data_IF_995857014041
#
_entry.id   IF_995857014041
#
_cell.length_a   1.000
_cell.length_b   1.000
_cell.length_c   1.000
_cell.angle_alpha   90.00
_cell.angle_beta   90.00
_cell.angle_gamma   90.00
#
_symmetry.space_group_name_H-M   'P 1'
#
loop_
_entity.id
_entity.type
_entity.pdbx_description
1 polymer ?
#
# COMPACT_ATOMS: atom_id res chain seq x y z
N UNK A 1 7.25 6.16 -1.89
CA UNK A 1 6.92 4.91 -2.15
C UNK A 1 5.88 4.76 -1.27
N UNK A 2 4.59 4.31 -1.85
CA UNK A 2 2.98 3.98 -0.86
C UNK A 2 3.51 3.09 0.17
N UNK A 3 4.51 2.33 0.97
CA UNK A 3 4.58 2.32 2.11
C UNK A 3 5.07 3.15 3.04
N UNK A 4 5.92 4.22 2.69
CA UNK A 4 6.37 5.11 2.98
C UNK A 4 5.38 6.67 3.56
N UNK A 5 4.80 6.68 2.50
CA UNK A 5 3.36 7.67 2.65
C UNK A 5 1.70 7.32 3.92
N UNK A 6 1.86 5.90 4.12
CA UNK A 6 1.04 5.15 4.86
C UNK A 6 1.71 5.58 5.97
N UNK A 7 2.86 5.05 6.41
CA UNK A 7 3.68 4.93 7.83
C UNK A 7 3.70 6.24 8.45
N UNK A 8 4.06 7.59 7.08
CA UNK A 8 3.70 8.99 7.67
C UNK A 8 2.95 9.51 8.14
N UNK A 9 1.59 8.84 7.19
CA UNK A 9 0.78 9.20 7.86
C UNK A 9 -0.17 8.50 8.83
N UNK A 10 0.07 7.32 9.30
CA UNK A 10 0.09 6.87 10.78
C UNK A 10 0.81 7.29 11.81
N UNK A 11 2.03 7.90 11.82
CA UNK A 11 2.72 8.49 12.50
C UNK A 11 2.35 9.85 12.70
N UNK A 12 1.78 10.75 11.94
CA UNK A 12 1.12 11.94 12.22
C UNK A 12 -0.23 11.88 12.84
N UNK A 13 -1.12 10.24 12.56
CA UNK A 13 -2.04 10.12 13.80
C UNK A 13 -1.44 9.64 15.54
N UNK A 14 -0.13 9.64 15.62
CA UNK A 14 0.66 9.38 16.93
C UNK A 14 -0.03 8.09 17.07
N UNK A 15 0.08 7.09 16.03
CA UNK A 15 0.29 5.74 16.30
C UNK A 15 2.07 4.98 16.32
N UNK A 16 1.72 3.69 17.25
CA UNK A 16 3.52 3.22 17.06
C UNK A 16 3.37 2.64 15.89
N UNK A 17 4.28 3.36 14.59
CA UNK A 17 4.24 2.83 13.33
C UNK A 17 5.83 2.32 13.02
N UNK A 18 6.12 1.67 12.14
CA UNK A 18 7.76 1.29 11.67
C UNK A 18 7.23 1.17 10.52
N UNK A 19 8.44 1.54 9.60
CA UNK A 19 8.10 1.09 8.13
C UNK A 19 9.22 0.00 7.25
N UNK A 20 8.88 -0.96 6.63
CA UNK A 20 9.86 -1.59 6.06
C UNK A 20 9.84 -1.93 4.62
N UNK A 21 10.91 -1.51 3.90
CA UNK A 21 10.79 -1.78 2.17
C UNK A 21 12.09 -2.12 1.50
N UNK A 22 12.20 -2.24 0.27
CA UNK A 22 13.47 -2.71 -0.66
C UNK A 22 13.85 -1.55 -1.01
N UNK A 23 13.91 -0.44 -0.70
CA UNK A 23 14.26 0.77 -0.72
C UNK A 23 15.23 1.26 0.87
N UNK A 24 15.12 0.36 1.91
CA UNK A 24 15.49 0.92 2.79
C UNK A 24 16.85 -0.29 3.31
N UNK A 25 18.04 0.26 3.68
CA UNK A 25 19.68 -0.39 4.00
C UNK A 25 18.91 -1.95 4.53
N UNK A 26 20.04 -3.27 3.99
CA UNK A 26 19.61 -4.27 4.84
C UNK A 26 19.76 -3.83 6.49
N UNK A 27 20.64 -3.29 6.77
CA UNK A 27 20.55 -3.10 8.56
C UNK A 27 19.88 -2.32 9.03
N UNK A 28 19.19 -1.35 8.71
CA UNK A 28 17.74 -0.60 8.93
C UNK A 28 16.44 -1.98 9.08
N UNK A 29 16.72 -3.30 7.97
CA UNK A 29 15.19 -3.78 7.88
C UNK A 29 15.94 -4.83 9.49
N UNK A 30 16.99 -5.15 9.24
CA UNK A 30 17.05 -6.36 10.58
C UNK A 30 16.55 -5.65 12.07
N UNK A 31 17.58 -4.67 12.06
CA UNK A 31 16.88 -3.51 13.36
C UNK A 31 15.19 -3.82 13.47
N UNK A 32 14.64 -2.72 12.81
CA UNK A 32 13.12 -2.60 12.34
C UNK A 32 12.43 -4.26 12.69
N UNK A 33 13.09 -4.72 12.25
CA UNK A 33 12.25 -6.41 12.32
C UNK A 33 12.45 -7.10 13.56
N UNK A 34 13.80 -6.68 14.07
CA UNK A 34 13.36 -7.46 15.82
C UNK A 34 13.08 -6.85 16.79
N UNK A 35 12.91 -5.30 16.32
CA UNK A 35 12.07 -4.26 17.25
C UNK A 35 10.68 -4.82 16.96
N UNK A 36 10.09 -4.98 16.15
CA UNK A 36 8.57 -5.86 15.54
C UNK A 36 8.38 -6.96 16.63
N UNK A 37 9.63 -7.98 16.59
CA UNK A 37 9.12 -9.01 17.00
C UNK A 37 9.49 -8.65 19.09
N UNK A 38 10.36 -8.24 19.39
CA UNK A 38 10.13 -7.75 20.76
C UNK A 38 8.82 -6.40 21.15
N UNK A 39 8.57 -6.26 20.71
CA UNK A 39 7.26 -5.06 20.95
C UNK A 39 5.83 -5.39 20.63
N UNK A 40 4.96 -5.13 21.67
CA UNK A 40 3.46 -4.89 22.02
C UNK A 40 2.83 -3.44 21.52
N UNK A 41 1.84 -4.26 20.77
CA UNK A 41 1.16 -2.87 20.31
C UNK A 41 1.52 -1.87 19.04
N UNK A 42 2.79 -2.07 18.12
CA UNK A 42 3.70 -1.57 17.01
C UNK A 42 2.58 -1.93 15.74
N UNK A 43 2.71 -0.71 14.82
CA UNK A 43 2.28 -1.61 13.58
C UNK A 43 3.58 -1.24 12.82
N UNK A 44 3.35 -2.42 11.88
CA UNK A 44 4.40 -2.62 10.69
C UNK A 44 4.00 -2.18 9.66
N UNK A 45 4.11 -1.16 8.57
CA UNK A 45 4.10 -0.79 7.38
C UNK A 45 4.91 -1.33 6.67
N UNK A 46 4.69 -2.51 5.67
CA UNK A 46 5.37 -3.39 4.86
C UNK A 46 5.38 -3.38 3.65
N UNK A 47 6.17 -3.13 2.18
CA UNK A 47 6.00 -4.00 1.06
C UNK A 47 6.45 -5.08 1.04
N UNK A 48 6.22 -6.12 -0.08
CA UNK A 48 6.65 -7.58 -0.01
C UNK A 48 7.72 -8.19 0.35
N UNK A 49 8.76 -7.35 0.79
CA UNK A 49 10.01 -7.57 1.69
C UNK A 49 9.62 -8.75 3.02
N UNK A 50 8.57 -8.58 3.79
CA UNK A 50 8.44 -8.44 4.45
C UNK A 50 7.63 -10.27 4.81
N UNK A 51 6.48 -10.27 3.29
CA UNK A 51 6.04 -11.67 3.22
C UNK A 51 6.42 -12.67 3.26
N UNK A 52 7.91 -13.33 3.39
CA UNK A 52 8.71 -14.41 3.43
C UNK A 52 10.16 -14.54 4.12
N UNK A 53 9.82 -15.73 4.55
CA UNK A 53 11.30 -15.98 5.28
C UNK A 53 11.43 -15.20 6.79
N UNK A 54 10.71 -14.14 6.88
CA UNK A 54 10.37 -13.42 8.45
C UNK A 54 9.48 -13.97 9.68
N UNK A 55 10.00 -14.38 10.28
CA UNK A 55 9.24 -15.00 11.60
C UNK A 55 8.58 -13.67 12.63
N UNK A 56 7.37 -13.07 12.46
CA UNK A 56 6.62 -12.08 13.63
C UNK A 56 5.65 -13.07 14.33
N UNK A 57 6.61 -13.50 15.98
CA UNK A 57 5.27 -14.02 16.68
C UNK A 57 4.16 -13.04 16.65
N UNK A 58 3.14 -13.23 17.53
CA UNK A 58 1.98 -12.87 17.82
C UNK A 58 1.50 -11.17 17.47
N UNK A 59 1.60 -11.38 15.42
CA UNK A 59 0.57 -10.72 14.70
C UNK A 59 -0.70 -10.88 14.96
N UNK A 60 -1.13 -10.32 15.63
CA UNK A 60 -2.96 -10.59 15.18
C UNK A 60 -3.81 -9.71 14.77
N UNK A 61 -2.91 -8.87 13.54
CA UNK A 61 -3.96 -8.52 12.37
C UNK A 61 -3.03 -8.25 11.01
N UNK A 62 -3.25 -8.77 9.97
CA UNK A 62 -2.73 -8.57 8.88
C UNK A 62 -3.61 -7.83 7.65
N UNK A 63 -3.55 -7.10 7.50
CA UNK A 63 -3.90 -5.57 6.54
C UNK A 63 -3.25 -5.32 5.34
N UNK A 64 -3.76 -5.88 4.53
CA UNK A 64 -3.43 -5.57 2.50
C UNK A 64 -4.25 -4.67 2.13
N UNK A 65 -3.59 -3.52 1.74
CA UNK A 65 -3.73 -2.14 0.90
C UNK A 65 -3.64 -2.43 -0.56
N UNK A 66 -4.75 -2.90 -1.21
CA UNK A 66 -4.50 -2.52 -3.20
C UNK A 66 -4.66 -4.26 -3.21
N UNK A 67 -4.26 -4.41 -3.89
CA UNK A 67 -4.09 -5.81 -4.84
C UNK A 67 -2.83 -6.16 -4.77
N UNK A 68 -2.54 -7.67 -4.46
CA UNK A 68 -1.26 -8.64 -4.58
C UNK A 68 -1.34 -8.84 -5.91
N UNK A 69 0.40 -9.02 -6.09
CA UNK A 69 0.59 -9.63 -7.14
C UNK A 69 0.27 -10.76 -7.93
N UNK A 70 -0.02 -11.38 -6.77
CA UNK A 70 -0.89 -12.82 -7.19
C UNK A 70 -1.33 -13.80 -6.06
N UNK A 71 -2.34 -15.06 -6.24
CA UNK A 71 -2.69 -15.31 -5.28
C UNK A 71 -1.54 -15.71 -4.17
N UNK A 72 -0.64 -16.27 -4.81
CA UNK A 72 0.57 -16.98 -4.00
C UNK A 72 1.20 -15.43 -2.68
N UNK A 73 1.21 -14.13 -3.37
CA UNK A 73 1.66 -13.07 -2.29
C UNK A 73 0.77 -12.87 -1.70
N UNK A 74 -0.64 -13.06 -1.70
CA UNK A 74 -1.62 -13.10 -0.91
C UNK A 74 -1.81 -14.17 0.29
N UNK A 75 -1.50 -15.27 -0.25
CA UNK A 75 -1.36 -16.03 1.37
C UNK A 75 -0.40 -15.94 1.69
N UNK A 76 1.07 -15.57 0.93
CA UNK A 76 2.17 -15.40 1.98
C UNK A 76 2.43 -14.27 3.13
N UNK A 77 1.58 -12.86 2.69
CA UNK A 77 1.07 -12.21 3.37
C UNK A 77 0.23 -12.29 4.45
N UNK A 78 -0.85 -13.22 4.50
CA UNK A 78 -2.00 -13.87 5.53
C UNK A 78 -1.34 -14.76 6.13
N UNK A 79 -0.47 -14.87 5.62
CA UNK A 79 0.23 -16.44 6.67
C UNK A 79 1.98 -15.37 8.01
N UNK A 80 1.34 -13.94 7.89
CA UNK A 80 1.91 -13.77 8.57
C UNK A 80 1.45 -13.42 10.20
N UNK A 81 -0.38 -13.81 10.17
CA UNK A 81 -0.86 -14.19 11.32
C UNK A 81 -1.32 -15.47 11.80
N UNK A 82 -1.96 -15.78 12.27
CA UNK A 82 -2.79 -17.26 12.67
C UNK A 82 -1.60 -18.21 13.18
N UNK A 83 -0.43 -18.06 13.57
CA UNK A 83 0.44 -18.76 13.40
C UNK A 83 0.69 -19.56 15.19
N UNK A 84 1.28 -20.63 15.27
CA UNK A 84 1.44 -21.52 16.17
C UNK A 84 0.15 -21.87 16.96
N UNK A 85 -0.77 -21.82 16.68
CA UNK A 85 -2.20 -22.13 17.36
C UNK A 85 -2.89 -21.39 17.63
N UNK A 86 -2.23 -19.79 17.05
CA UNK A 86 -3.17 -18.67 17.73
C UNK A 86 -3.54 -17.83 16.65
N UNK A 87 -5.49 -16.92 17.63
CA UNK A 87 -5.77 -16.75 16.42
C UNK A 87 -5.10 -15.35 15.75
N UNK A 88 -5.83 -15.08 14.64
CA UNK A 88 -5.38 -13.96 13.70
C UNK A 88 -6.59 -13.65 12.58
N UNK A 89 -6.43 -12.34 12.83
CA UNK A 89 -7.48 -11.70 11.67
C UNK A 89 -6.50 -11.54 10.08
N UNK A 90 -7.36 -11.55 8.97
CA UNK A 90 -6.76 -10.84 8.07
C UNK A 90 -7.71 -9.99 6.97
N UNK A 91 -7.49 -9.01 6.98
CA UNK A 91 -8.42 -7.68 5.97
C UNK A 91 -7.48 -7.62 4.60
N UNK A 92 -8.55 -7.73 3.73
CA UNK A 92 -7.99 -7.22 2.40
C UNK A 92 -9.00 -6.16 1.91
N UNK A 93 -8.16 -4.81 1.70
CA UNK A 93 -9.01 -3.58 1.26
C UNK A 93 -8.60 -3.38 -0.31
N UNK A 94 -9.87 -3.72 -1.08
CA UNK A 94 -9.41 -3.49 -2.34
C UNK A 94 -10.45 -2.46 -3.07
N UNK A 95 -10.23 -1.70 -4.06
CA UNK A 95 -10.94 -0.26 -4.39
C UNK A 95 -12.18 -1.29 -5.35
N UNK A 96 -13.35 -0.35 -5.95
CA UNK A 96 -14.06 -1.20 -6.82
C UNK A 96 -13.19 -2.14 -7.80
N UNK A 97 -12.45 -1.37 -8.43
CA UNK A 97 -11.75 -1.82 -9.72
C UNK A 97 -10.68 -3.07 -9.70
N UNK A 98 -10.40 -3.19 -7.93
CA UNK A 98 -9.57 -4.42 -7.73
C UNK A 98 -10.10 -5.36 -7.61
N UNK A 99 -11.70 -5.54 -7.56
CA UNK A 99 -12.10 -6.54 -7.09
C UNK A 99 -12.96 -8.11 -7.73
N UNK A 100 -11.66 -8.15 -9.31
CA UNK A 100 -11.35 -9.14 -10.28
C UNK A 100 -10.42 -10.27 -9.67
N UNK A 101 -9.78 -9.52 -8.33
CA UNK A 101 -8.17 -10.22 -8.23
C UNK A 101 -9.18 -11.44 -6.69
N UNK A 102 -10.75 -11.09 -6.49
CA UNK A 102 -11.02 -12.51 -6.03
C UNK A 102 -12.03 -13.71 -6.66
N UNK A 103 -11.31 -13.61 -7.63
CA UNK A 103 -11.92 -14.80 -8.90
C UNK A 103 -10.71 -15.54 -8.20
N UNK A 104 -9.36 -15.19 -7.87
CA UNK A 104 -8.21 -15.94 -8.41
C UNK A 104 -7.92 -16.24 -6.77
N UNK A 105 -9.03 -16.14 -5.37
CA UNK A 105 -8.92 -16.92 -4.09
C UNK A 105 -10.42 -17.35 -3.89
N UNK A 106 -11.34 -17.19 -4.33
CA UNK A 106 -12.63 -17.90 -4.70
C UNK A 106 -12.75 -19.25 -3.89
N UNK A 107 -11.74 -19.72 -3.97
CA UNK A 107 -11.59 -21.22 -2.97
C UNK A 107 -11.60 -20.92 -1.17
N UNK A 108 -11.08 -19.91 -0.95
CA UNK A 108 -10.70 -19.11 0.28
C UNK A 108 -11.73 -18.96 1.09
N UNK A 109 -11.69 -19.05 2.38
CA UNK A 109 -12.94 -18.66 2.89
C UNK A 109 -12.99 -17.70 3.21
N UNK A 110 -13.20 -16.31 2.48
CA UNK A 110 -12.71 -15.07 2.61
C UNK A 110 -14.71 -14.49 2.24
N UNK A 111 -15.02 -13.69 3.35
CA UNK A 111 -15.93 -12.76 3.16
C UNK A 111 -16.05 -11.63 3.36
N UNK A 112 -17.43 -10.56 2.55
CA UNK A 112 -17.15 -9.40 2.25
C UNK A 112 -17.32 -8.98 3.18
N UNK A 113 -16.67 -7.95 4.22
CA UNK A 113 -16.84 -7.29 5.21
C UNK A 113 -18.01 -6.25 4.84
N UNK A 114 -19.13 -5.32 5.46
CA UNK A 114 -19.78 -4.00 5.64
C UNK A 114 -18.88 -3.28 5.67
N UNK A 115 -18.86 -1.69 4.72
CA UNK A 115 -18.03 -0.83 4.86
C UNK A 115 -17.90 -0.14 5.95
N UNK A 116 -16.92 -0.33 6.78
CA UNK A 116 -17.43 1.19 8.24
C UNK A 116 -17.77 2.32 8.11
N UNK A 117 -18.57 2.52 8.85
CA UNK A 117 -18.97 4.02 8.83
C UNK A 117 -17.64 4.95 9.61
N UNK A 118 -17.51 5.79 8.59
CA UNK A 118 -16.29 6.78 8.65
C UNK A 118 -16.48 7.88 9.64
N UNK A 119 -15.99 7.80 10.77
CA UNK A 119 -16.59 8.86 11.82
C UNK A 119 -15.72 10.72 10.94
N UNK A 120 -16.40 11.56 10.63
CA UNK A 120 -16.29 12.96 10.30
C UNK A 120 -15.53 13.41 10.81
N UNK A 121 -15.01 13.34 12.03
CA UNK A 121 -13.46 13.64 13.11
C UNK A 121 -12.23 12.74 12.35
N UNK A 122 -12.74 11.71 12.22
CA UNK A 122 -11.60 10.63 11.72
C UNK A 122 -11.03 11.13 10.38
N UNK A 123 -12.20 11.65 9.63
CA UNK A 123 -11.98 11.38 8.18
C UNK A 123 -11.17 13.24 8.49
N UNK A 124 -11.31 14.25 9.14
CA UNK A 124 -10.36 15.20 8.96
C UNK A 124 -8.99 15.18 9.64
N UNK A 125 -9.22 14.39 10.83
CA UNK A 125 -7.70 14.18 11.04
C UNK A 125 -6.59 13.41 10.26
N UNK A 126 -7.21 12.39 9.38
CA UNK A 126 -6.68 11.96 8.09
C UNK A 126 -6.27 13.02 7.56
N UNK A 127 -7.18 13.96 6.80
CA UNK A 127 -6.94 15.37 5.60
C UNK A 127 -6.05 15.96 5.99
N UNK A 128 -5.90 16.33 7.48
CA UNK A 128 -4.71 16.93 8.55
C UNK A 128 -3.48 16.38 8.38
N UNK A 129 -3.40 15.14 8.60
CA UNK A 129 -2.40 14.40 8.93
C UNK A 129 -1.63 14.29 7.51
N UNK A 130 -2.03 13.95 6.21
CA UNK A 130 -2.03 14.01 4.95
C UNK A 130 -1.77 15.53 4.38
N UNK A 131 -1.89 16.44 5.35
CA UNK A 131 -1.52 18.02 4.80
C UNK A 131 -0.08 18.19 5.35
N UNK A 132 0.50 17.20 6.59
CA UNK A 132 2.29 17.85 7.07
C UNK A 132 2.68 16.78 6.32
N UNK A 133 2.62 15.53 5.31
CA UNK A 133 3.30 15.14 4.28
C UNK A 133 4.19 15.72 3.39
N UNK A 134 5.53 15.76 4.11
CA UNK A 134 6.20 16.01 2.76
C UNK A 134 6.17 15.89 0.83
N UNK A 135 5.80 16.90 0.20
CA UNK A 135 5.73 16.40 -1.30
C UNK A 135 6.24 15.75 -1.92
N UNK A 136 8.02 15.01 -1.41
CA UNK A 136 8.45 14.42 -1.80
C UNK A 136 7.85 12.82 -1.99
N UNK A 137 7.76 12.46 -0.53
CA UNK A 137 6.92 11.28 -0.12
C UNK A 137 5.91 11.25 -1.10
N UNK A 138 4.99 12.04 -1.11
CA UNK A 138 3.58 12.31 -2.29
C UNK A 138 4.10 11.94 -3.82
N UNK A 139 4.93 12.52 -4.33
CA UNK A 139 5.80 12.18 -5.40
C UNK A 139 6.34 10.81 -5.29
N UNK A 140 7.17 10.19 -4.74
CA UNK A 140 7.50 8.68 -4.66
C UNK A 140 6.08 8.16 -4.60
N UNK A 141 5.53 8.43 -3.96
CA UNK A 141 3.91 7.28 -3.91
C UNK A 141 3.41 7.34 -4.98
N UNK A 142 2.85 8.61 -5.73
CA UNK A 142 2.42 8.11 -6.83
C UNK A 142 3.12 7.44 -7.83
N UNK A 143 4.38 7.75 -8.20
CA UNK A 143 4.94 7.57 -9.39
C UNK A 143 5.25 5.73 -9.01
N UNK A 144 5.14 5.11 -7.29
CA UNK A 144 5.46 3.80 -7.16
C UNK A 144 3.74 3.46 -7.69
N UNK A 145 3.33 3.68 -7.10
CA UNK A 145 1.39 3.19 -7.48
C UNK A 145 1.25 3.20 -8.81
N UNK A 146 1.52 4.51 -10.00
CA UNK A 146 1.83 4.06 -10.92
C UNK A 146 2.75 2.71 -11.77
N UNK A 147 3.61 2.84 -11.13
CA UNK A 147 4.22 1.80 -11.65
C UNK A 147 3.95 0.38 -10.89
N UNK A 148 3.43 0.16 -10.03
CA UNK A 148 2.94 -0.76 -9.91
C UNK A 148 1.84 -1.29 -10.99
N UNK A 149 0.77 -0.82 -10.85
CA UNK A 149 -0.30 -0.81 -11.57
C UNK A 149 0.07 -0.92 -13.50
N UNK A 150 0.98 -0.42 -14.02
CA UNK A 150 1.13 -0.10 -14.84
C UNK A 150 1.78 -2.07 -15.55
N UNK A 151 2.49 -2.62 -14.49
CA UNK A 151 2.79 -3.96 -14.98
C UNK A 151 1.97 -5.23 -14.48
N UNK A 152 0.47 -4.25 -13.44
CA UNK A 152 -0.58 -5.19 -13.46
C UNK A 152 -1.00 -5.88 -14.75
N UNK A 153 -1.74 -7.17 -15.16
CA UNK A 153 -1.93 -7.11 -16.92
C UNK A 153 -3.84 -6.77 -16.69
N UNK A 154 -4.31 -6.51 -15.87
CA UNK A 154 -5.63 -6.24 -15.65
C UNK A 154 -6.15 -4.72 -15.65
N UNK A 155 -5.33 -3.62 -15.33
CA UNK A 155 -5.36 -2.07 -15.18
C UNK A 155 -4.06 -1.85 -16.28
N UNK A 156 -3.26 -2.46 -16.31
CA UNK A 156 -2.06 -1.71 -17.20
C UNK A 156 -1.89 -1.88 -18.88
N UNK A 157 -3.35 -2.72 -19.35
CA UNK A 157 -3.10 -2.81 -20.65
C UNK A 157 -4.34 -1.83 -21.01
N UNK A 158 -5.11 -0.83 -19.89
CA UNK A 158 -5.72 0.29 -20.43
C UNK A 158 -4.95 1.11 -20.17
N UNK A 159 -3.90 2.29 -20.73
CA UNK A 159 -3.35 3.27 -20.25
C UNK A 159 -3.85 4.82 -19.93
N UNK A 160 -5.01 4.88 -20.37
CA UNK A 160 -5.77 5.87 -20.31
C UNK A 160 -7.04 5.65 -18.62
N UNK A 161 -7.26 4.90 -18.34
CA UNK A 161 -8.11 4.16 -16.91
C UNK A 161 -6.68 4.35 -16.56
N UNK A 162 -5.62 3.81 -16.31
CA UNK A 162 -4.49 3.89 -15.49
C UNK A 162 -3.91 4.85 -14.79
N UNK A 163 -4.02 6.07 -16.06
CA UNK A 163 -3.74 7.11 -15.71
C UNK A 163 -4.50 8.34 -14.62
N UNK A 164 -5.85 7.80 -15.22
CA UNK A 164 -7.30 8.59 -14.65
C UNK A 164 -7.21 7.53 -12.98
N UNK A 165 -6.67 6.69 -12.68
CA UNK A 165 -6.55 5.75 -11.41
C UNK A 165 -5.29 6.58 -10.57
N UNK A 166 -4.67 6.52 -11.81
CA UNK A 166 -3.12 7.14 -10.75
C UNK A 166 -3.71 8.85 -10.14
N UNK A 167 -4.57 9.56 -11.04
CA UNK A 167 -5.07 10.84 -10.89
C UNK A 167 -5.79 11.14 -9.69
N UNK A 168 -6.91 10.00 -9.54
CA UNK A 168 -7.61 9.61 -8.51
C UNK A 168 -6.99 9.74 -7.26
N UNK A 169 -6.15 8.39 -7.05
CA UNK A 169 -5.07 8.13 -6.07
C UNK A 169 -4.23 9.52 -5.94
N UNK A 170 -3.83 10.28 -6.55
CA UNK A 170 -3.03 11.28 -6.38
C UNK A 170 -3.83 12.28 -5.28
N UNK A 171 -5.65 13.11 -6.14
CA UNK A 171 -6.61 13.21 -5.31
C UNK A 171 -6.73 12.96 -3.75
N UNK A 172 -6.26 11.64 -3.46
CA UNK A 172 -6.62 10.85 -1.85
C UNK A 172 -5.41 11.44 -1.12
N UNK A 173 -4.33 11.77 -1.99
CA UNK A 173 -3.26 11.93 -0.91
C UNK A 173 -3.09 13.88 -0.78
N UNK A 174 -4.19 14.20 -1.02
CA UNK A 174 -4.67 15.97 -0.94
C UNK A 174 -4.18 16.79 -1.99
N UNK A 175 -3.66 16.45 -3.20
CA UNK A 175 -3.25 17.42 -4.06
C UNK A 175 -4.18 17.43 -5.07
N UNK A 176 -3.87 19.00 -5.52
CA UNK A 176 -5.20 19.34 -6.49
C UNK A 176 -4.69 19.41 -8.21
N UNK A 177 -3.22 18.71 -8.38
CA UNK A 177 -2.82 18.52 -9.37
C UNK A 177 -2.04 16.86 -9.02
N UNK A 178 -1.65 16.32 -10.26
CA UNK A 178 -0.87 15.04 -10.36
C UNK A 178 0.53 15.70 -10.10
N UNK A 179 1.29 14.77 -9.22
CA UNK A 179 3.06 14.96 -9.07
C UNK A 179 3.25 14.81 -10.41
N UNK A 180 4.20 15.75 -11.17
CA UNK A 180 5.34 15.63 -12.16
C UNK A 180 6.00 14.44 -12.63
N UNK A 181 5.97 13.81 -13.03
CA UNK A 181 7.00 12.23 -13.45
C UNK A 181 8.07 12.92 -14.71
N UNK A 182 9.50 12.60 -14.46
CA UNK A 182 10.42 13.13 -15.13
C UNK A 182 10.17 12.46 -16.56
N UNK A 183 10.33 12.97 -17.86
CA UNK A 183 9.89 12.34 -19.33
C UNK A 183 10.80 11.32 -19.52
N UNK A 184 11.85 11.09 -19.31
CA UNK A 184 12.69 9.47 -19.37
C UNK A 184 11.60 8.42 -18.21
N UNK A 185 10.89 8.70 -16.85
CA UNK A 185 10.31 8.05 -16.26
C UNK A 185 9.20 7.48 -17.18
N UNK A 186 8.62 8.37 -17.86
CA UNK A 186 7.25 7.99 -18.46
C UNK A 186 7.09 7.23 -20.02
N UNK A 187 9.01 7.55 -20.52
CA UNK A 187 9.28 6.76 -21.58
C UNK A 187 9.26 5.41 -21.07
N UNK A 188 10.01 5.06 -20.00
CA UNK A 188 10.35 3.96 -19.48
C UNK A 188 9.24 2.72 -19.53
N UNK A 189 7.76 3.75 -18.83
CA UNK A 189 7.12 3.37 -18.40
C UNK A 189 5.78 3.32 -19.89
N UNK A 190 6.43 3.51 -20.98
CA UNK A 190 5.33 3.38 -22.36
C UNK A 190 4.22 4.63 -21.81
N UNK A 191 4.36 5.59 -21.27
CA UNK A 191 3.25 6.41 -20.90
C UNK A 191 3.73 8.15 -21.57
N UNK A 192 4.21 7.96 -22.40
CA UNK A 192 4.74 9.62 -22.99
C UNK A 192 3.58 10.55 -23.31
N UNK A 193 2.49 9.89 -24.07
CA UNK A 193 1.49 10.73 -24.99
C UNK A 193 0.03 10.17 -23.98
N UNK A 194 0.37 9.82 -23.41
CA UNK A 194 -0.81 9.78 -22.30
C UNK A 194 -1.37 10.64 -21.51
N UNK A 195 -2.63 11.68 -21.84
CA UNK A 195 -2.97 12.61 -21.62
C UNK A 195 -3.19 12.49 -20.18
N UNK A 196 -3.17 13.12 -19.41
CA UNK A 196 -3.77 13.70 -17.42
C UNK A 196 -2.47 13.15 -16.88
N UNK A 197 -1.32 13.31 -17.74
CA UNK A 197 0.25 13.08 -16.38
C UNK A 197 1.10 14.68 -16.56
N UNK A 198 1.47 14.74 -15.41
CA UNK A 198 2.11 16.24 -15.52
C UNK A 198 4.15 15.55 -15.75
N UNK A 199 4.93 16.01 -16.72
CA UNK A 199 5.65 15.77 -16.75
C UNK A 199 7.02 16.81 -16.50
N UNK A 200 7.82 16.68 -15.86
CA UNK A 200 8.90 17.77 -15.40
C UNK A 200 10.45 16.73 -16.48
#
# INVERSE_FOLDING_TARGET
>A
MVTKLVAELLGELNLNVREIHSRKPQSYRTRVSDEFRQSTGLILVSSDVSARGVDYPDVTLVVQIGVPADRQQYIHRLGRTGRKGKEGQGILLLAPWEEFFLSTIKDLPVSKAPVPLLDPEAKKKVERALAHIDMKTKESAYQAWLGYYNSNRAIGKDKYRLVELANEFSRTMGLDNPPAISKLVLGKMGLKNIPGLRSK
#
